data_IF_426802740580
#
_entry.id   IF_426802740580
#
_cell.length_a   1.000
_cell.length_b   1.000
_cell.length_c   1.000
_cell.angle_alpha   90.00
_cell.angle_beta   90.00
_cell.angle_gamma   90.00
#
_symmetry.space_group_name_H-M   'P 1'
#
loop_
_entity.id
_entity.type
_entity.pdbx_description
1 polymer ?
#
# COMPACT_ATOMS: atom_id res chain seq x y z
N UNK A 1 0.31 25.31 -3.29
CA UNK A 1 0.19 23.92 -3.82
C UNK A 1 0.82 23.51 -4.95
N UNK A 2 1.64 22.65 -5.12
CA UNK A 2 3.01 21.80 -6.49
C UNK A 2 2.36 21.03 -7.12
N UNK A 3 2.12 21.62 -8.31
CA UNK A 3 1.27 19.87 -8.70
C UNK A 3 2.38 18.65 -8.25
N UNK A 4 1.50 17.58 -8.43
CA UNK A 4 2.74 16.24 -8.44
C UNK A 4 2.32 15.36 -9.49
N UNK A 5 0.90 14.49 -9.97
CA UNK A 5 1.05 13.94 -11.27
C UNK A 5 -0.78 14.47 -11.38
N UNK A 6 -0.62 13.63 -12.96
CA UNK A 6 -2.85 13.53 -13.21
C UNK A 6 -3.39 12.35 -12.62
N UNK A 7 -4.07 12.65 -12.05
CA UNK A 7 -5.50 10.94 -11.99
C UNK A 7 -5.27 10.39 -13.00
N UNK A 8 -5.87 9.26 -12.97
CA UNK A 8 -6.75 8.69 -14.32
C UNK A 8 -7.82 9.05 -14.58
N UNK A 9 -8.66 9.82 -13.88
CA UNK A 9 -9.68 10.94 -14.68
C UNK A 9 -8.93 12.22 -15.50
N UNK A 10 -8.14 12.11 -15.26
CA UNK A 10 -7.22 13.22 -15.80
C UNK A 10 -7.45 15.21 -15.17
N UNK A 11 -7.29 14.42 -13.59
CA UNK A 11 -6.86 16.07 -12.74
C UNK A 11 -5.82 16.39 -12.36
N UNK A 12 -5.58 17.48 -12.43
CA UNK A 12 -4.07 17.54 -11.88
C UNK A 12 -4.34 17.63 -9.94
N UNK A 13 -3.24 16.50 -10.06
CA UNK A 13 -3.08 16.51 -8.60
C UNK A 13 -1.94 17.23 -7.50
N UNK A 14 -2.39 17.96 -6.54
CA UNK A 14 -1.54 18.72 -5.77
C UNK A 14 -1.15 18.69 -4.42
N UNK A 15 0.06 19.33 -4.08
CA UNK A 15 -0.14 19.09 -2.48
C UNK A 15 0.77 20.68 -2.44
N UNK A 16 -0.05 20.68 -1.03
CA UNK A 16 0.74 22.00 -0.53
C UNK A 16 1.91 21.11 -0.05
N UNK A 17 3.58 21.68 0.06
CA UNK A 17 4.83 21.16 0.92
C UNK A 17 4.58 21.87 1.61
N UNK A 18 4.08 20.59 2.82
CA UNK A 18 4.24 21.60 3.95
C UNK A 18 5.41 21.09 4.89
N UNK A 19 5.55 21.67 6.11
CA UNK A 19 6.57 21.26 7.43
C UNK A 19 5.84 19.98 7.94
N UNK A 20 6.84 18.94 7.87
CA UNK A 20 7.17 17.87 8.25
C UNK A 20 6.01 17.84 9.60
N UNK A 21 4.79 16.46 9.79
CA UNK A 21 3.78 16.66 10.96
C UNK A 21 4.96 15.91 12.20
N UNK A 22 5.11 16.55 13.22
CA UNK A 22 5.69 16.70 14.21
C UNK A 22 6.17 14.72 14.29
N UNK A 23 5.01 13.92 14.35
CA UNK A 23 4.93 12.24 14.28
C UNK A 23 5.99 11.84 13.60
N UNK A 24 6.16 12.25 12.36
CA UNK A 24 7.39 11.90 11.44
C UNK A 24 8.62 12.22 11.16
N UNK A 25 9.03 13.42 12.67
CA UNK A 25 10.05 13.29 12.96
C UNK A 25 11.00 12.39 13.90
N UNK A 26 10.60 11.74 14.60
CA UNK A 26 11.44 10.32 15.31
C UNK A 26 12.07 9.36 14.63
N UNK A 27 13.44 9.87 14.65
CA UNK A 27 14.84 9.03 15.47
C UNK A 27 15.53 8.24 14.40
N UNK A 28 16.72 9.18 13.80
CA UNK A 28 17.51 8.18 13.05
C UNK A 28 18.89 8.22 13.96
N UNK A 29 19.23 6.47 14.17
CA UNK A 29 20.58 6.20 15.15
C UNK A 29 20.58 4.89 15.15
N UNK A 30 21.90 4.25 15.52
CA UNK A 30 22.98 4.92 14.79
C UNK A 30 23.64 2.73 14.59
N UNK A 31 24.59 2.15 14.59
CA UNK A 31 25.21 1.28 14.27
C UNK A 31 26.80 0.65 13.95
N UNK A 32 28.01 1.25 13.57
CA UNK A 32 28.74 0.60 13.06
C UNK A 32 29.32 0.06 11.34
N UNK A 33 30.81 -0.18 10.61
CA UNK A 33 31.71 0.80 10.33
C UNK A 33 32.33 0.52 9.16
N UNK A 34 31.55 -0.11 8.14
CA UNK A 34 32.21 -0.86 6.47
C UNK A 34 30.92 -0.85 5.85
N UNK A 35 30.23 -2.10 6.26
CA UNK A 35 29.31 -2.38 5.52
C UNK A 35 27.90 -1.37 5.56
N UNK A 36 27.89 -1.37 7.40
CA UNK A 36 26.91 -0.15 7.50
C UNK A 36 27.20 1.30 7.42
N UNK A 37 28.46 1.24 6.96
CA UNK A 37 28.50 3.07 6.15
C UNK A 37 27.78 3.35 5.54
N UNK A 38 27.37 1.62 4.61
CA UNK A 38 26.74 2.50 2.91
C UNK A 38 25.44 1.79 3.62
N UNK A 39 24.77 0.88 4.40
CA UNK A 39 23.27 0.53 4.44
C UNK A 39 22.98 1.60 5.98
N UNK A 40 24.26 2.09 6.76
CA UNK A 40 23.64 3.46 7.20
C UNK A 40 23.47 4.79 6.12
N UNK A 41 24.16 5.06 4.75
CA UNK A 41 24.05 6.30 3.75
C UNK A 41 22.62 5.96 3.10
N UNK A 42 22.37 4.29 2.71
CA UNK A 42 21.49 3.82 1.88
C UNK A 42 20.03 4.09 3.31
N UNK A 43 20.16 4.06 4.26
CA UNK A 43 18.94 4.16 5.38
C UNK A 43 19.12 5.73 5.49
N UNK A 44 19.91 6.41 5.49
CA UNK A 44 19.84 7.93 5.82
C UNK A 44 19.10 8.79 4.35
N UNK A 45 19.47 7.92 3.52
CA UNK A 45 18.82 8.66 1.91
C UNK A 45 17.61 7.90 1.99
N UNK A 46 17.16 6.61 2.62
CA UNK A 46 15.57 6.58 2.66
C UNK A 46 15.17 7.43 3.22
N UNK A 47 15.63 7.94 4.61
CA UNK A 47 15.06 8.39 5.75
C UNK A 47 14.39 10.04 5.39
N UNK A 48 16.20 10.61 4.42
CA UNK A 48 15.45 11.70 3.66
C UNK A 48 14.09 11.56 2.35
N UNK A 49 14.57 10.94 1.77
CA UNK A 49 13.50 10.63 0.65
C UNK A 49 11.67 10.53 0.76
N UNK A 50 11.48 9.65 2.28
CA UNK A 50 10.44 9.39 2.98
C UNK A 50 9.61 10.96 3.79
N UNK A 51 10.77 11.80 4.50
CA UNK A 51 10.73 12.88 4.82
C UNK A 51 9.63 13.58 3.61
N UNK A 52 10.70 13.49 2.84
CA UNK A 52 10.35 14.75 1.77
C UNK A 52 9.13 14.24 0.97
N UNK A 53 8.51 12.48 0.74
CA UNK A 53 7.46 12.16 0.60
C UNK A 53 5.99 12.67 2.09
N UNK A 54 6.47 12.87 3.15
CA UNK A 54 5.49 12.72 4.01
C UNK A 54 5.22 14.47 4.10
N UNK A 55 5.97 15.24 3.79
CA UNK A 55 5.88 16.76 3.50
C UNK A 55 4.75 16.71 2.26
N UNK A 56 4.53 15.80 1.25
CA UNK A 56 4.07 16.10 0.44
C UNK A 56 4.31 16.19 -1.21
N UNK A 57 5.83 16.37 -1.02
CA UNK A 57 7.26 16.12 -2.15
C UNK A 57 7.21 15.06 -2.84
N UNK A 58 6.36 14.33 -3.71
CA UNK A 58 6.37 12.75 -4.05
C UNK A 58 7.50 13.25 -5.22
N UNK A 59 7.66 13.85 -6.12
CA UNK A 59 8.27 13.97 -7.06
C UNK A 59 9.42 14.32 -6.58
N UNK A 60 9.97 15.07 -6.06
CA UNK A 60 11.31 15.28 -5.08
C UNK A 60 12.08 14.26 -4.22
N UNK A 61 10.89 13.12 -3.74
CA UNK A 61 10.97 11.95 -3.12
C UNK A 61 11.69 11.01 -4.05
N UNK A 62 10.96 10.65 -5.00
CA UNK A 62 11.38 10.06 -6.41
C UNK A 62 12.84 9.97 -7.01
N UNK A 63 12.98 11.57 -7.18
CA UNK A 63 14.56 11.79 -7.30
C UNK A 63 15.66 11.59 -6.54
N UNK A 64 15.12 11.61 -5.43
CA UNK A 64 16.56 11.65 -4.59
C UNK A 64 16.50 9.74 -4.14
N UNK A 65 15.30 9.39 -3.98
CA UNK A 65 15.46 7.86 -4.39
C UNK A 65 16.55 7.00 -5.83
N UNK A 66 16.04 7.96 -7.15
CA UNK A 66 16.74 7.84 -7.77
C UNK A 66 18.43 8.45 -7.90
N UNK A 67 18.59 9.24 -7.60
CA UNK A 67 20.17 9.46 -6.97
C UNK A 67 20.18 8.66 -5.85
N UNK A 68 19.89 7.81 -4.88
CA UNK A 68 20.33 6.63 -4.55
C UNK A 68 20.88 5.54 -4.65
N UNK A 69 20.05 5.27 -6.05
CA UNK A 69 20.00 4.00 -6.76
C UNK A 69 21.01 4.37 -7.46
N UNK A 70 21.19 5.05 -8.58
CA UNK A 70 22.90 5.42 -8.85
C UNK A 70 24.02 5.23 -8.50
N UNK A 71 23.65 5.63 -6.45
CA UNK A 71 24.93 5.32 -6.29
C UNK A 71 25.65 4.14 -5.57
N UNK A 72 23.78 3.65 -5.09
CA UNK A 72 23.67 1.90 -4.68
C UNK A 72 23.18 1.08 -5.58
N UNK A 73 23.09 0.65 -6.62
CA UNK A 73 22.42 0.13 -7.55
C UNK A 73 21.61 -1.42 -7.40
N UNK A 74 22.52 -1.85 -6.54
CA UNK A 74 22.40 -3.32 -5.87
C UNK A 74 21.33 -3.39 -4.28
N UNK A 75 20.97 -2.43 -3.70
CA UNK A 75 20.15 -2.29 -2.57
C UNK A 75 18.87 -2.48 -3.01
N UNK A 76 17.83 -2.84 -2.58
CA UNK A 76 16.51 -3.82 -3.37
C UNK A 76 15.83 -2.74 -2.54
N UNK A 77 15.73 -2.19 -1.25
CA UNK A 77 14.64 -1.45 -0.44
C UNK A 77 14.69 0.25 -1.25
N UNK A 78 15.62 0.28 -1.73
CA UNK A 78 16.03 1.79 -2.62
C UNK A 78 14.65 1.48 -4.07
N UNK A 79 14.82 0.59 -4.44
CA UNK A 79 13.76 0.11 -5.34
C UNK A 79 12.21 -0.06 -4.62
N UNK A 80 12.43 -0.63 -3.84
CA UNK A 80 11.47 -0.70 -2.83
C UNK A 80 10.55 0.65 -2.99
N UNK A 81 11.12 1.57 -2.11
CA UNK A 81 10.72 2.93 -1.63
C UNK A 81 10.40 3.77 -2.90
N UNK A 82 11.24 3.38 -4.11
CA UNK A 82 11.22 4.30 -5.08
C UNK A 82 9.59 3.96 -5.83
N UNK A 83 9.01 2.79 -6.15
CA UNK A 83 8.46 2.13 -6.54
C UNK A 83 7.18 2.81 -6.05
N UNK A 84 7.12 2.52 -4.28
CA UNK A 84 6.06 2.85 -3.31
C UNK A 84 5.62 4.46 -4.26
N UNK A 85 6.44 5.66 -4.28
CA UNK A 85 6.02 6.56 -4.96
C UNK A 85 5.47 6.74 -5.92
N UNK A 86 5.98 5.73 -6.95
CA UNK A 86 5.56 5.61 -8.48
C UNK A 86 4.11 5.39 -8.44
N UNK A 87 3.72 4.14 -7.64
CA UNK A 87 2.33 4.24 -6.95
C UNK A 87 1.14 5.49 -6.83
N UNK A 88 1.71 6.47 -5.74
CA UNK A 88 1.40 7.62 -5.62
C UNK A 88 1.30 8.64 -6.78
N UNK A 89 2.49 8.32 -7.60
CA UNK A 89 2.38 9.21 -9.14
C UNK A 89 1.26 8.61 -9.58
N UNK A 90 0.68 7.53 -9.86
CA UNK A 90 0.40 6.84 -10.91
C UNK A 90 0.86 5.95 -12.04
N UNK A 91 2.54 6.85 -12.06
CA UNK A 91 3.46 5.79 -12.34
C UNK A 91 3.58 3.90 -12.49
N UNK A 92 2.73 3.43 -12.77
CA UNK A 92 2.18 1.83 -12.01
C UNK A 92 3.45 1.21 -13.14
N UNK A 93 3.59 1.32 -14.27
CA UNK A 93 4.33 0.71 -14.75
C UNK A 93 5.81 0.96 -14.38
N UNK A 94 6.53 1.92 -14.15
CA UNK A 94 7.59 2.19 -13.33
C UNK A 94 7.68 1.70 -11.56
N UNK A 95 6.70 1.51 -11.16
CA UNK A 95 6.14 1.16 -9.72
C UNK A 95 6.60 -0.58 -10.16
N UNK A 96 5.83 -1.25 -11.17
CA UNK A 96 6.56 -2.54 -11.37
C UNK A 96 7.44 -3.12 -11.41
N UNK A 97 7.99 -2.08 -12.40
CA UNK A 97 9.57 -2.41 -12.59
C UNK A 97 10.43 -2.48 -11.49
N UNK A 98 10.62 -1.71 -10.65
CA UNK A 98 11.01 -1.29 -9.53
C UNK A 98 10.49 -2.06 -8.03
N UNK A 99 9.54 -2.87 -7.87
CA UNK A 99 9.02 -4.27 -7.27
C UNK A 99 9.82 -5.06 -7.92
N UNK A 100 10.13 -5.43 -9.30
CA UNK A 100 10.33 -6.66 -9.68
C UNK A 100 12.18 -6.68 -9.63
N UNK A 101 12.45 -5.87 -9.56
CA UNK A 101 14.00 -5.32 -9.56
C UNK A 101 14.18 -5.33 -7.65
N UNK A 102 13.62 -5.13 -7.27
CA UNK A 102 13.73 -5.21 -5.72
C UNK A 102 13.69 -6.89 -5.70
N UNK A 103 12.89 -7.63 -5.67
CA UNK A 103 12.29 -8.74 -5.69
C UNK A 103 13.46 -9.60 -6.53
N UNK A 104 14.41 -9.65 -7.86
CA UNK A 104 15.22 -10.12 -7.96
C UNK A 104 16.21 -9.67 -7.14
N UNK A 105 16.67 -8.72 -6.37
CA UNK A 105 17.82 -8.18 -6.11
C UNK A 105 17.95 -8.68 -4.40
N UNK A 106 16.78 -8.81 -3.79
CA UNK A 106 16.50 -9.86 -2.82
C UNK A 106 16.26 -11.35 -2.66
N UNK A 107 16.15 -11.90 -3.77
CA UNK A 107 16.00 -13.58 -3.99
C UNK A 107 16.90 -14.17 -3.53
N UNK A 108 16.84 -14.92 -2.66
CA UNK A 108 17.71 -16.04 -1.94
C UNK A 108 18.00 -15.74 -0.89
N UNK A 109 17.88 -14.24 -0.48
CA UNK A 109 18.57 -13.41 0.83
C UNK A 109 17.75 -13.49 1.78
N UNK A 110 18.27 -13.21 3.22
CA UNK A 110 17.49 -13.74 4.32
C UNK A 110 16.72 -12.15 4.25
N UNK A 111 15.43 -11.85 4.82
CA UNK A 111 14.25 -10.84 5.16
C UNK A 111 15.31 -9.93 5.67
N UNK A 112 14.15 -8.85 5.57
CA UNK A 112 14.61 -7.65 6.33
C UNK A 112 13.75 -6.82 7.26
N UNK A 113 14.12 -6.43 8.26
CA UNK A 113 12.34 -6.23 8.94
C UNK A 113 12.61 -4.45 8.48
N UNK A 114 11.60 -3.71 8.68
CA UNK A 114 11.80 -2.44 7.73
C UNK A 114 11.10 -1.66 9.24
N UNK A 115 11.99 -0.75 9.51
CA UNK A 115 11.71 0.28 10.36
C UNK A 115 10.23 1.03 9.86
N UNK A 116 9.34 1.22 10.23
CA UNK A 116 8.21 1.89 10.18
C UNK A 116 8.64 3.34 9.92
N UNK A 117 8.21 4.15 9.62
CA UNK A 117 8.03 5.48 8.74
C UNK A 117 8.09 6.21 10.42
N UNK A 118 6.59 5.99 10.88
CA UNK A 118 5.63 6.48 11.98
C UNK A 118 5.61 4.81 12.44
N UNK A 119 6.11 5.01 13.83
CA UNK A 119 5.91 3.84 14.65
C UNK A 119 4.61 3.54 14.87
N UNK A 120 4.14 2.34 14.65
CA UNK A 120 2.81 2.12 15.94
C UNK A 120 2.87 2.27 16.89
N UNK A 121 1.34 2.29 17.85
CA UNK A 121 1.77 2.18 19.36
C UNK A 121 2.16 1.78 19.91
N UNK A 122 2.97 0.32 19.59
CA UNK A 122 3.65 -0.90 20.35
C UNK A 122 4.96 -0.14 19.90
N UNK A 123 5.46 0.45 19.12
CA UNK A 123 6.83 0.50 18.11
C UNK A 123 7.46 -1.00 17.68
N UNK A 124 6.43 -1.76 17.26
CA UNK A 124 7.08 -2.98 16.87
C UNK A 124 6.99 -2.96 15.39
N UNK A 125 7.99 -2.81 14.18
CA UNK A 125 7.63 -3.18 13.11
C UNK A 125 6.79 -4.53 12.04
N UNK A 126 5.91 -3.97 11.63
CA UNK A 126 5.15 -4.81 11.34
C UNK A 126 5.48 -5.55 10.07
N UNK A 127 6.24 -4.77 9.12
CA UNK A 127 6.56 -5.40 7.63
C UNK A 127 8.27 -5.77 7.29
N UNK A 128 8.13 -5.88 6.56
CA UNK A 128 9.64 -6.41 5.99
C UNK A 128 10.24 -5.96 4.45
N UNK A 129 11.27 -5.94 4.23
CA UNK A 129 11.72 -5.95 2.81
C UNK A 129 10.76 -6.51 1.65
N UNK A 130 10.80 -7.74 1.64
CA UNK A 130 10.02 -8.94 0.86
C UNK A 130 8.49 -8.80 1.16
N UNK A 131 8.13 -8.87 2.34
CA UNK A 131 6.22 -8.33 2.47
C UNK A 131 6.02 -7.26 1.68
N UNK A 132 6.79 -6.07 1.94
CA UNK A 132 6.58 -4.79 1.10
C UNK A 132 6.27 -4.59 0.00
N UNK A 133 7.70 -5.37 -0.65
CA UNK A 133 7.65 -5.85 -2.49
C UNK A 133 6.31 -6.11 -2.51
N UNK A 134 5.80 -7.59 -2.12
CA UNK A 134 5.12 -8.46 -2.63
C UNK A 134 3.81 -7.65 -2.38
N UNK A 135 3.55 -7.40 -1.51
CA UNK A 135 2.24 -5.87 -1.15
C UNK A 135 2.44 -5.05 -2.05
N UNK A 136 3.02 -4.57 -2.68
CA UNK A 136 3.17 -3.21 -3.55
C UNK A 136 2.99 -3.53 -4.77
N UNK A 137 3.99 -4.32 -5.18
CA UNK A 137 3.82 -4.87 -6.41
C UNK A 137 2.44 -5.48 -6.82
N UNK A 138 2.05 -6.12 -6.08
CA UNK A 138 0.21 -6.85 -6.02
C UNK A 138 -0.58 -5.48 -6.41
N UNK A 139 -0.17 -4.85 -5.44
CA UNK A 139 -1.24 -3.70 -5.43
C UNK A 139 -1.24 -2.99 -7.10
N UNK A 140 0.51 -2.51 -7.52
CA UNK A 140 0.25 -1.99 -8.60
C UNK A 140 -0.15 -2.92 -9.82
N UNK A 141 0.14 -4.29 -9.68
CA UNK A 141 -0.63 -4.53 -10.97
C UNK A 141 -1.81 -4.80 -10.79
N UNK A 142 -2.79 -5.18 -9.81
CA UNK A 142 -3.89 -4.71 -9.34
C UNK A 142 -4.85 -3.26 -10.05
N UNK A 143 -3.95 -2.15 -9.60
CA UNK A 143 -4.19 -1.16 -9.88
C UNK A 143 -4.57 -0.89 -11.61
N UNK A 144 -3.49 -1.53 -12.22
CA UNK A 144 -3.31 -1.34 -14.03
C UNK A 144 -4.40 -2.60 -14.06
N UNK A 145 -5.33 -3.48 -13.30
CA UNK A 145 -6.15 -4.29 -13.77
C UNK A 145 -5.36 -5.96 -14.45
N UNK A 146 -4.34 -5.69 -13.99
CA UNK A 146 -3.06 -7.02 -14.28
C UNK A 146 -3.53 -8.21 -13.68
N UNK A 147 -4.75 -8.58 -12.80
CA UNK A 147 -5.04 -9.27 -12.18
C UNK A 147 -4.58 -10.57 -11.70
N UNK A 148 -3.83 -11.10 -12.51
CA UNK A 148 -3.19 -12.79 -12.77
C UNK A 148 -1.60 -12.00 -11.94
N UNK A 149 -1.55 -11.64 -12.36
CA UNK A 149 -0.07 -11.27 -11.71
C UNK A 149 0.02 -10.13 -10.70
N UNK A 150 -0.95 -9.78 -10.33
CA UNK A 150 -1.92 -9.17 -8.63
C UNK A 150 -1.82 -10.45 -7.97
N UNK A 151 -2.33 -11.17 -8.59
CA UNK A 151 -2.53 -12.19 -7.60
C UNK A 151 -1.21 -13.45 -7.26
N UNK A 152 -0.06 -13.51 -8.22
CA UNK A 152 1.26 -14.13 -8.27
C UNK A 152 1.82 -13.63 -6.84
N UNK A 153 1.91 -12.16 -6.96
CA UNK A 153 2.73 -11.10 -6.01
C UNK A 153 2.37 -11.21 -4.59
N UNK A 154 0.32 -11.74 -4.32
CA UNK A 154 -0.33 -11.64 -3.14
C UNK A 154 0.03 -13.48 -2.71
N UNK A 155 0.18 -14.38 -3.65
CA UNK A 155 0.99 -15.56 -3.42
C UNK A 155 2.49 -15.57 -2.40
N UNK A 156 2.97 -14.75 -3.23
CA UNK A 156 4.50 -14.79 -2.92
C UNK A 156 4.53 -14.35 -1.78
N UNK A 157 3.75 -12.77 -1.34
CA UNK A 157 3.49 -12.54 -0.65
C UNK A 157 3.17 -13.15 1.18
N UNK A 158 2.19 -13.78 0.43
CA UNK A 158 1.30 -14.70 2.41
C UNK A 158 2.52 -15.84 2.38
N UNK A 159 3.47 -16.08 1.46
CA UNK A 159 4.38 -17.10 1.61
C UNK A 159 5.39 -16.71 2.63
N UNK A 160 5.81 -15.70 2.74
CA UNK A 160 7.11 -14.71 3.40
C UNK A 160 6.33 -14.21 4.25
N UNK A 161 5.13 -13.94 4.88
CA UNK A 161 4.40 -13.18 5.89
C UNK A 161 4.65 -14.11 7.07
N UNK A 162 4.86 -13.20 8.35
CA UNK A 162 4.86 -14.05 9.63
C UNK A 162 4.13 -13.32 10.57
N UNK A 163 3.30 -12.64 10.31
CA UNK A 163 2.61 -11.51 11.53
C UNK A 163 1.13 -11.55 10.76
N UNK A 164 0.24 -11.91 11.54
CA UNK A 164 -1.48 -11.38 11.36
C UNK A 164 -1.66 -9.88 10.43
N UNK A 165 -1.15 -8.81 10.54
CA UNK A 165 -1.46 -7.56 10.43
C UNK A 165 -0.98 -7.52 8.83
N UNK A 166 0.37 -8.10 8.44
CA UNK A 166 0.38 -7.97 6.84
C UNK A 166 -0.39 -9.53 6.22
N UNK A 167 -0.66 -10.49 7.09
CA UNK A 167 -1.47 -11.33 6.22
C UNK A 167 -2.48 -11.02 6.41
N UNK A 168 -3.71 -10.28 6.82
CA UNK A 168 -4.45 -10.13 6.81
C UNK A 168 -4.91 -8.81 5.58
N UNK A 169 -3.27 -8.06 5.56
CA UNK A 169 -3.65 -7.24 3.84
C UNK A 169 -3.47 -7.73 2.92
N UNK A 170 -2.97 -8.89 2.99
CA UNK A 170 -2.32 -9.68 1.66
C UNK A 170 -3.78 -10.20 1.47
N UNK A 171 -4.27 -10.71 2.28
CA UNK A 171 -5.67 -11.62 2.22
C UNK A 171 -6.87 -10.97 1.88
N UNK A 172 -7.12 -9.11 1.76
CA UNK A 172 -7.91 -8.27 1.82
C UNK A 172 -7.46 -8.42 0.23
N UNK A 173 -6.52 -7.69 -0.38
CA UNK A 173 -6.39 -7.26 -1.67
C UNK A 173 -6.28 -8.57 -2.44
N UNK A 174 -5.65 -10.05 -2.40
CA UNK A 174 -5.76 -10.90 -2.82
C UNK A 174 -7.42 -11.72 -3.08
N UNK A 175 -8.22 -11.56 -1.92
CA UNK A 175 -10.18 -12.07 -1.77
C UNK A 175 -10.16 -10.90 -3.05
N UNK A 176 -10.48 -9.55 -3.52
CA UNK A 176 -10.48 -8.30 -4.24
C UNK A 176 -10.09 -9.07 -5.76
N UNK A 177 -9.00 -9.44 -6.22
CA UNK A 177 -8.53 -9.89 -7.29
C UNK A 177 -8.79 -11.09 -7.83
N UNK A 178 -9.21 -12.17 -6.59
CA UNK A 178 -9.48 -13.66 -7.28
C UNK A 178 -11.28 -13.31 -7.51
N UNK A 179 -11.69 -11.77 -7.13
CA UNK A 179 -13.49 -12.16 -7.40
C UNK A 179 -13.28 -11.65 -8.83
N UNK A 180 -12.09 -10.48 -9.12
CA UNK A 180 -12.25 -9.64 -10.14
C UNK A 180 -12.02 -10.60 -11.31
N UNK A 181 -11.13 -11.86 -10.91
CA UNK A 181 -10.47 -13.18 -12.21
C UNK A 181 -11.98 -14.35 -11.98
N UNK A 182 -13.48 -14.30 -11.80
CA UNK A 182 -14.11 -14.97 -11.25
C UNK A 182 -13.87 -16.07 -10.53
N UNK A 183 -12.43 -15.88 -9.80
CA UNK A 183 -12.33 -17.19 -9.12
C UNK A 183 -13.28 -17.17 -7.35
N UNK A 184 -14.49 -17.05 -7.38
CA UNK A 184 -14.99 -17.20 -6.39
C UNK A 184 -15.19 -17.99 -5.45
N UNK A 185 -15.04 -19.34 -5.59
CA UNK A 185 -14.74 -20.62 -4.82
C UNK A 185 -13.33 -20.24 -4.20
N UNK A 186 -12.31 -19.86 -4.80
CA UNK A 186 -11.27 -19.43 -3.78
C UNK A 186 -11.14 -18.43 -3.28
N UNK A 187 -11.76 -17.72 -3.36
CA UNK A 187 -11.85 -16.42 -2.68
C UNK A 187 -12.85 -16.51 -1.45
N UNK A 188 -13.49 -17.31 -1.27
CA UNK A 188 -14.54 -17.84 -0.16
C UNK A 188 -13.40 -19.05 0.72
N UNK A 189 -12.80 -19.85 0.10
CA UNK A 189 -11.89 -20.25 1.28
C UNK A 189 -10.97 -19.68 1.34
N UNK A 190 -10.56 -18.56 1.06
CA UNK A 190 -9.76 -17.57 1.32
C UNK A 190 -10.25 -16.65 2.79
N UNK A 191 -11.58 -16.19 2.98
CA UNK A 191 -11.92 -16.17 3.99
C UNK A 191 -12.35 -16.60 5.39
N UNK A 192 -12.25 -17.87 4.76
CA UNK A 192 -11.85 -19.10 6.36
C UNK A 192 -10.43 -18.99 6.79
N UNK A 193 -9.21 -18.26 6.45
CA UNK A 193 -8.44 -17.85 7.31
C UNK A 193 -8.47 -17.07 7.88
N UNK A 194 -9.40 -16.06 8.21
CA UNK A 194 -10.04 -15.40 8.63
C UNK A 194 -11.09 -15.32 9.45
N UNK A 195 -10.69 -14.47 11.25
CA UNK A 195 -11.28 -14.83 12.34
C UNK A 195 -12.02 -13.32 12.81
N UNK A 196 -13.07 -13.38 13.81
CA UNK A 196 -13.16 -11.96 14.11
C UNK A 196 -12.22 -11.69 15.54
N UNK A 197 -11.74 -12.99 16.11
CA UNK A 197 -10.79 -13.11 16.98
C UNK A 197 -9.27 -12.65 16.95
N UNK A 198 -8.71 -11.96 15.42
CA UNK A 198 -7.57 -11.84 14.97
C UNK A 198 -6.88 -10.23 15.85
N UNK A 199 -5.84 -10.75 16.54
CA UNK A 199 -5.51 -9.65 17.40
C UNK A 199 -4.31 -8.62 16.34
N UNK A 200 -4.86 -7.81 16.46
CA UNK A 200 -4.21 -6.72 15.24
C UNK A 200 -3.55 -5.34 15.77
N UNK A 201 -2.11 -5.07 15.02
CA UNK A 201 -1.84 -3.60 15.79
C UNK A 201 -2.12 -2.65 15.00
N UNK A 202 -2.20 -2.56 13.72
CA UNK A 202 -2.95 -1.40 12.46
C UNK A 202 -3.85 -1.91 11.51
N UNK A 203 -3.97 -3.22 11.28
CA UNK A 203 -4.49 -3.00 9.79
C UNK A 203 -5.82 -3.13 10.00
N UNK A 204 -6.69 -3.11 11.14
CA UNK A 204 -7.79 -3.38 11.52
C UNK A 204 -9.23 -3.09 10.47
N UNK A 205 -8.95 -1.76 9.61
CA UNK A 205 -10.08 -1.68 8.75
C UNK A 205 -10.22 -2.70 7.39
N UNK A 206 -8.40 -3.67 7.35
CA UNK A 206 -8.53 -4.60 6.06
C UNK A 206 -9.13 -6.23 6.86
N UNK A 207 -8.97 -5.86 8.00
CA UNK A 207 -10.18 -6.87 8.57
C UNK A 207 -11.31 -7.02 9.05
N UNK A 208 -11.73 -5.66 9.14
CA UNK A 208 -13.65 -5.28 9.29
C UNK A 208 -14.06 -5.67 7.98
N UNK A 209 -13.07 -5.59 7.00
CA UNK A 209 -13.89 -5.76 5.26
C UNK A 209 -14.14 -6.79 5.13
N UNK A 210 -12.87 -7.55 5.38
CA UNK A 210 -12.94 -9.38 5.44
C UNK A 210 -14.17 -10.00 5.79
N UNK A 211 -14.42 -9.28 6.90
CA UNK A 211 -15.49 -9.94 8.24
C UNK A 211 -16.59 -9.13 7.37
N UNK A 212 -17.09 -8.44 6.47
CA UNK A 212 -17.94 -7.96 5.76
C UNK A 212 -18.20 -8.88 4.89
N UNK A 213 -17.13 -9.24 4.35
CA UNK A 213 -17.28 -10.25 2.79
C UNK A 213 -17.45 -11.34 3.27
N UNK A 214 -17.25 -11.74 4.56
CA UNK A 214 -17.73 -12.98 5.23
C UNK A 214 -18.98 -12.85 5.37
N UNK A 215 -19.58 -11.99 5.38
CA UNK A 215 -20.95 -11.76 6.25
C UNK A 215 -20.91 -11.73 7.79
N UNK A 216 -20.16 -11.97 8.52
CA UNK A 216 -19.85 -11.65 10.03
C UNK A 216 -20.19 -10.14 10.04
N UNK A 217 -20.05 -9.40 9.79
CA UNK A 217 -20.02 -8.06 9.86
C UNK A 217 -20.60 -7.23 9.19
N UNK A 218 -21.92 -6.29 9.65
CA UNK A 218 -22.54 -5.21 8.66
C UNK A 218 -21.59 -3.97 8.20
N UNK A 219 -21.77 -3.80 6.60
CA UNK A 219 -21.46 -2.63 6.40
C UNK A 219 -21.41 -1.00 7.49
N UNK A 220 -22.69 -1.03 8.06
CA UNK A 220 -23.06 0.26 9.17
C UNK A 220 -22.42 -0.06 10.10
N UNK A 221 -21.93 -1.32 10.52
CA UNK A 221 -20.76 -1.50 11.85
C UNK A 221 -19.34 -0.74 11.48
N UNK A 222 -18.41 -0.65 10.60
CA UNK A 222 -17.32 -0.73 10.22
C UNK A 222 -17.40 0.61 10.06
N UNK A 223 -18.12 1.99 9.60
CA UNK A 223 -18.01 3.26 9.31
C UNK A 223 -18.09 3.83 10.38
N UNK A 224 -17.22 4.35 11.30
CA UNK A 224 -17.35 5.42 12.21
C UNK A 224 -17.12 6.83 12.52
N UNK A 225 -17.12 7.77 13.10
CA UNK A 225 -16.54 8.94 13.36
C UNK A 225 -15.36 8.76 13.68
N UNK A 226 -14.58 8.28 14.51
CA UNK A 226 -12.84 8.02 15.08
C UNK A 226 -12.21 7.29 13.78
N UNK A 227 -13.01 7.62 12.65
CA UNK A 227 -12.13 6.50 11.55
C UNK A 227 -11.23 7.58 10.46
N UNK A 228 -9.76 7.72 10.68
CA UNK A 228 -9.05 8.77 9.93
C UNK A 228 -9.46 8.62 8.16
N UNK A 229 -9.10 9.92 7.75
CA UNK A 229 -8.78 10.09 6.60
C UNK A 229 -8.44 8.88 5.69
N UNK A 230 -7.30 7.83 6.16
CA UNK A 230 -6.84 6.77 5.73
C UNK A 230 -7.82 5.58 5.62
N UNK A 231 -8.13 5.58 7.01
CA UNK A 231 -9.19 4.47 6.64
C UNK A 231 -10.85 4.12 5.89
N UNK A 232 -10.88 5.97 6.37
CA UNK A 232 -12.09 6.19 5.88
C UNK A 232 -12.03 6.31 3.62
N UNK A 233 -11.03 6.38 3.35
CA UNK A 233 -10.34 5.99 1.93
C UNK A 233 -10.50 4.40 1.58
N UNK A 234 -9.55 3.70 2.68
CA UNK A 234 -9.59 2.15 2.69
C UNK A 234 -11.12 1.91 2.63
N UNK A 235 -11.85 1.64 3.58
CA UNK A 235 -13.36 1.56 3.63
C UNK A 235 -14.02 1.70 3.22
N UNK A 236 -14.10 2.83 2.23
CA UNK A 236 -15.03 3.60 1.26
C UNK A 236 -14.69 2.58 -0.08
N UNK A 237 -13.30 2.53 -0.32
CA UNK A 237 -12.83 1.79 -1.44
C UNK A 237 -13.81 0.21 -1.67
N UNK A 238 -13.48 -0.70 -0.23
CA UNK A 238 -13.51 -1.51 0.24
C UNK A 238 -15.06 -1.98 0.16
N UNK A 239 -15.85 -1.43 0.68
CA UNK A 239 -17.21 -1.45 0.99
C UNK A 239 -17.86 -0.68 -0.97
N UNK A 240 -17.38 0.01 -1.53
CA UNK A 240 -17.91 0.26 -3.00
C UNK A 240 -17.78 -1.30 -3.80
N UNK A 241 -16.61 -2.02 -3.60
CA UNK A 241 -16.46 -3.35 -4.09
C UNK A 241 -17.19 -4.25 -4.10
N UNK A 242 -17.74 -4.22 -2.30
CA UNK A 242 -18.63 -5.41 -1.65
C UNK A 242 -19.85 -5.18 -2.46
N UNK A 243 -20.51 -3.79 -2.41
CA UNK A 243 -21.65 -3.51 -3.79
C UNK A 243 -21.78 -4.16 -4.98
N UNK A 244 -20.66 -3.87 -5.80
CA UNK A 244 -20.43 -3.81 -6.85
C UNK A 244 -20.54 -5.70 -6.94
N UNK A 245 -19.84 -5.93 -6.27
CA UNK A 245 -19.86 -7.65 -6.75
C UNK A 245 -21.12 -8.50 -5.77
N UNK A 246 -22.20 -7.61 -5.45
CA UNK A 246 -23.25 -7.70 -5.35
C UNK A 246 -24.69 -7.19 -5.89
N UNK A 247 -24.13 -7.04 -7.32
CA UNK A 247 -25.17 -6.59 -8.30
C UNK A 247 -25.61 -4.95 -7.99
N UNK A 248 -24.97 -4.54 -7.08
CA UNK A 248 -25.38 -2.91 -7.08
C UNK A 248 -24.88 -2.14 -7.07
N UNK A 249 -24.08 -2.14 -8.64
CA UNK A 249 -23.10 -1.18 -9.21
C UNK A 249 -23.33 0.24 -9.12
N UNK A 250 -24.55 1.05 -8.92
CA UNK A 250 -24.97 2.14 -9.49
C UNK A 250 -24.52 2.84 -7.93
N UNK A 251 -24.40 1.72 -6.57
CA UNK A 251 -24.31 2.12 -5.29
C UNK A 251 -22.69 2.07 -5.44
N UNK A 252 -21.77 1.23 -5.63
CA UNK A 252 -20.77 1.00 -5.44
C UNK A 252 -20.24 2.28 -6.06
N UNK A 253 -20.26 3.26 -7.56
CA UNK A 253 -19.56 4.46 -8.13
C UNK A 253 -20.17 5.58 -7.58
N UNK A 254 -21.17 5.72 -6.93
CA UNK A 254 -21.27 6.71 -5.90
C UNK A 254 -20.66 6.57 -4.53
N UNK A 255 -20.09 5.42 -3.74
CA UNK A 255 -19.49 5.38 -2.53
C UNK A 255 -17.76 5.84 -3.33
N UNK A 256 -17.28 5.29 -4.49
CA UNK A 256 -16.36 5.35 -5.27
C UNK A 256 -16.22 6.81 -5.20
N UNK A 257 -16.99 7.39 -5.95
CA UNK A 257 -17.11 8.66 -6.34
C UNK A 257 -16.72 9.84 -5.06
N UNK A 258 -17.49 9.26 -4.02
CA UNK A 258 -17.28 10.06 -2.32
C UNK A 258 -15.81 9.89 -2.13
N UNK A 259 -15.27 9.04 -1.85
CA UNK A 259 -13.96 8.78 -1.92
C UNK A 259 -13.14 9.37 -2.81
N UNK A 260 -13.37 9.87 -3.82
CA UNK A 260 -12.52 10.44 -4.56
C UNK A 260 -12.38 12.17 -4.20
N UNK A 261 -14.15 12.50 -4.02
CA UNK A 261 -14.35 13.82 -3.74
C UNK A 261 -13.71 14.05 -2.29
N UNK A 262 -13.16 13.57 -1.50
CA UNK A 262 -12.90 13.88 0.14
C UNK A 262 -11.24 14.07 0.22
N UNK A 263 -10.49 14.14 -1.38
CA UNK A 263 -9.39 14.47 -1.48
C UNK A 263 -7.84 13.84 -1.25
N UNK A 264 -8.34 12.86 -0.40
CA UNK A 264 -6.79 12.27 0.26
C UNK A 264 -6.55 11.26 -1.05
N UNK A 265 -5.35 11.48 -1.89
CA UNK A 265 -5.47 11.30 -3.04
C UNK A 265 -4.03 10.40 -3.50
N UNK A 266 -3.10 10.44 -1.97
CA UNK A 266 -1.95 9.83 -2.07
C UNK A 266 -2.78 7.90 -1.05
N UNK A 267 -3.85 8.17 -0.58
CA UNK A 267 -4.40 6.67 0.07
C UNK A 267 -4.69 5.76 -1.07
N UNK A 268 -4.44 4.49 -0.84
CA UNK A 268 -4.52 3.50 -1.70
C UNK A 268 -6.14 3.44 -2.27
N UNK A 269 -6.89 3.69 -1.29
CA UNK A 269 -8.58 3.37 -1.39
C UNK A 269 -8.91 4.24 -2.00
N UNK A 270 -8.29 5.39 -2.13
CA UNK A 270 -8.48 6.72 -3.36
C UNK A 270 -8.04 6.17 -4.76
N UNK A 271 -6.72 5.83 -5.06
CA UNK A 271 -5.73 5.78 -6.05
C UNK A 271 -7.21 4.22 -6.21
N UNK A 272 -7.23 3.40 -5.80
CA UNK A 272 -8.02 2.08 -5.96
C UNK A 272 -9.97 2.84 -6.85
N UNK A 273 -10.11 3.27 -5.93
CA UNK A 273 -11.84 4.18 -6.43
C UNK A 273 -12.00 4.79 -7.55
N UNK A 274 -10.51 5.57 -7.84
CA UNK A 274 -10.61 6.54 -9.18
C UNK A 274 -10.12 5.48 -10.42
N UNK A 275 -9.43 4.26 -9.84
CA UNK A 275 -9.47 3.02 -11.30
C UNK A 275 -10.42 3.02 -11.25
N UNK A 276 -11.20 2.26 -10.57
CA UNK A 276 -12.78 1.41 -10.97
C UNK A 276 -13.30 2.83 -11.57
N UNK A 277 -13.47 4.00 -11.42
CA UNK A 277 -14.41 5.49 -12.29
C UNK A 277 -13.79 5.32 -13.58
N UNK A 278 -12.37 5.01 -13.37
CA UNK A 278 -11.59 5.22 -15.04
C UNK A 278 -12.41 4.03 -16.11
N UNK A 279 -12.73 3.22 -15.39
CA UNK A 279 -13.07 1.84 -16.09
C UNK A 279 -14.49 1.76 -16.50
N UNK A 280 -15.05 3.11 -15.89
CA UNK A 280 -16.44 2.40 -15.56
C UNK A 280 -17.65 3.52 -16.28
#
# INVERSE_FOLDING_TARGET
MSVQTISLLGDTLKTDIQAIPQRYLIRIDSLSKLTYQEDRMVDHMIGEARKTAYAGDYRQAVQLFTDAINQFPDKPRLYRHRGHRYITLRAFDLAIDDFQRAAKLFEGQPDITEKDGLPNEQNIPLSTLQTNTWYHLGLAHYLKGEYDQANLAYENGLQVSDNTDMRVAFLYWKYMTLRKLGRDAKAGALLEQVSPDMELIENTSYHELLMVFKGVFSPDEIITEENSELDNATLGYGLGFWHHINGRGERAKEIWQGVYEVGNWAAFGYIASEAELAQS
#
